data_IF_044046222644
#
_entry.id   IF_044046222644
#
_cell.length_a   1.000
_cell.length_b   1.000
_cell.length_c   1.000
_cell.angle_alpha   90.00
_cell.angle_beta   90.00
_cell.angle_gamma   90.00
#
_symmetry.space_group_name_H-M   'P 1'
#
loop_
_entity.id
_entity.type
_entity.pdbx_description
1 polymer ?
#
# COMPACT_ATOMS: atom_id res chain seq x y z
N UNK A 1 -41.13 5.97 -95.55
CA UNK A 1 -40.15 5.38 -95.83
C UNK A 1 -38.54 5.73 -95.31
N UNK A 2 -37.57 4.99 -94.83
CA UNK A 2 -36.58 6.11 -94.24
C UNK A 2 -36.35 6.04 -92.72
N UNK A 3 -36.52 5.37 -91.72
CA UNK A 3 -35.77 5.09 -90.41
C UNK A 3 -34.44 6.05 -90.51
N UNK A 4 -34.41 6.98 -89.54
CA UNK A 4 -32.64 6.68 -88.98
C UNK A 4 -32.62 7.09 -87.28
N UNK A 5 -32.29 5.77 -86.96
CA UNK A 5 -31.63 5.77 -85.26
C UNK A 5 -30.86 6.94 -84.71
N UNK A 6 -31.39 7.64 -84.07
CA UNK A 6 -30.27 8.54 -83.15
C UNK A 6 -29.90 7.87 -82.10
N UNK A 7 -29.07 7.67 -81.58
CA UNK A 7 -28.69 6.88 -79.86
C UNK A 7 -28.76 7.53 -79.09
N UNK A 8 -28.72 7.31 -77.87
CA UNK A 8 -28.85 8.09 -76.87
C UNK A 8 -27.58 8.18 -76.42
N UNK A 9 -26.91 9.16 -76.15
CA UNK A 9 -25.72 9.72 -75.25
C UNK A 9 -26.54 10.45 -73.94
N UNK A 10 -26.15 9.36 -73.29
CA UNK A 10 -26.77 10.01 -71.72
C UNK A 10 -25.37 10.76 -71.22
N UNK A 11 -24.60 11.88 -71.27
CA UNK A 11 -23.59 12.11 -70.78
C UNK A 11 -23.62 12.36 -69.14
N UNK A 12 -23.54 11.01 -68.56
CA UNK A 12 -23.01 10.94 -67.05
C UNK A 12 -22.06 11.89 -66.85
N UNK A 13 -22.03 13.09 -66.55
CA UNK A 13 -21.22 14.08 -65.86
C UNK A 13 -21.26 13.47 -64.59
N UNK A 14 -20.14 12.50 -63.98
CA UNK A 14 -19.91 12.16 -63.08
C UNK A 14 -19.16 13.03 -62.08
N UNK A 15 -19.41 13.61 -61.01
CA UNK A 15 -19.16 14.86 -60.06
C UNK A 15 -17.80 13.84 -59.27
N UNK A 16 -16.66 14.08 -59.92
CA UNK A 16 -15.19 14.01 -59.41
C UNK A 16 -15.27 14.53 -57.89
N UNK A 17 -15.84 14.83 -56.72
CA UNK A 17 -15.42 15.48 -55.65
C UNK A 17 -14.11 15.12 -55.05
N UNK A 18 -13.06 15.82 -55.89
CA UNK A 18 -11.91 15.60 -55.77
C UNK A 18 -11.63 15.97 -53.59
N UNK A 19 -11.52 15.01 -53.15
CA UNK A 19 -11.63 14.98 -51.74
C UNK A 19 -10.11 15.58 -51.62
N UNK A 20 -9.90 16.86 -51.15
CA UNK A 20 -9.06 17.38 -50.70
C UNK A 20 -8.10 16.66 -49.99
N UNK A 21 -7.42 15.91 -49.87
CA UNK A 21 -6.96 15.20 -48.57
C UNK A 21 -6.31 16.55 -47.76
N UNK A 22 -6.55 16.31 -46.86
CA UNK A 22 -6.23 17.27 -45.92
C UNK A 22 -4.99 16.56 -44.56
N UNK A 23 -4.21 16.87 -44.63
CA UNK A 23 -3.04 16.38 -43.99
C UNK A 23 -2.89 17.00 -42.76
N UNK A 24 -3.71 16.66 -41.69
CA UNK A 24 -3.99 17.49 -40.31
C UNK A 24 -2.72 17.18 -39.54
N UNK A 25 -1.76 16.26 -39.44
CA UNK A 25 -0.36 16.63 -39.14
C UNK A 25 0.35 17.89 -38.90
N UNK A 26 0.30 17.71 -40.53
CA UNK A 26 1.17 19.40 -41.59
C UNK A 26 0.22 20.86 -40.94
N UNK A 27 -0.72 20.56 -40.84
CA UNK A 27 -1.62 21.68 -39.97
C UNK A 27 -1.49 21.84 -38.78
N UNK A 28 -1.31 20.98 -37.89
CA UNK A 28 -1.41 20.94 -36.49
C UNK A 28 0.70 21.46 -35.97
N UNK A 29 1.40 21.24 -36.60
CA UNK A 29 2.69 20.82 -36.63
C UNK A 29 3.14 22.51 -37.03
N UNK A 30 2.27 23.54 -38.00
CA UNK A 30 2.53 25.20 -38.30
C UNK A 30 2.36 25.21 -37.08
N UNK A 31 1.70 25.07 -35.85
CA UNK A 31 1.66 26.12 -34.43
C UNK A 31 2.16 25.20 -33.40
N UNK A 32 2.17 23.30 -33.62
CA UNK A 32 3.28 23.01 -32.44
C UNK A 32 4.43 22.04 -33.37
N UNK A 33 4.95 23.00 -33.64
CA UNK A 33 6.23 22.79 -34.53
C UNK A 33 7.13 21.98 -33.22
N UNK A 34 7.48 22.27 -32.01
CA UNK A 34 7.95 21.30 -31.19
C UNK A 34 7.57 19.91 -30.52
N UNK A 35 6.15 19.60 -31.14
CA UNK A 35 6.01 18.66 -31.25
C UNK A 35 6.76 17.56 -32.18
N UNK A 36 7.02 18.06 -33.28
CA UNK A 36 7.39 17.32 -34.70
C UNK A 36 8.83 16.46 -34.14
N UNK A 37 9.83 16.69 -32.92
CA UNK A 37 10.39 15.57 -32.80
C UNK A 37 9.73 14.79 -31.97
N UNK A 38 8.92 14.73 -30.66
CA UNK A 38 8.17 13.97 -30.44
C UNK A 38 7.27 12.81 -30.86
N UNK A 39 6.79 13.37 -32.57
CA UNK A 39 6.68 12.49 -32.85
C UNK A 39 7.16 11.24 -34.02
N UNK A 40 8.55 11.58 -34.06
CA UNK A 40 9.75 11.36 -34.32
C UNK A 40 10.38 10.51 -33.60
N UNK A 41 9.99 10.46 -32.41
CA UNK A 41 11.12 9.62 -31.21
C UNK A 41 11.20 8.43 -31.75
N UNK A 42 11.94 7.62 -30.91
CA UNK A 42 12.68 6.36 -30.99
C UNK A 42 10.46 5.09 -31.07
N UNK A 43 9.92 5.80 -29.92
CA UNK A 43 9.25 4.92 -29.88
C UNK A 43 7.78 5.54 -29.99
N UNK A 44 7.55 5.80 -31.53
CA UNK A 44 6.27 6.32 -31.99
C UNK A 44 4.35 5.64 -31.18
N UNK A 45 3.66 6.57 -31.29
CA UNK A 45 2.41 6.07 -30.82
C UNK A 45 1.94 6.45 -31.92
N UNK A 46 1.40 5.12 -32.63
CA UNK A 46 1.04 4.87 -34.07
C UNK A 46 -0.37 6.46 -34.49
N UNK A 47 -1.16 6.42 -33.57
CA UNK A 47 -1.99 7.14 -34.09
C UNK A 47 -1.85 9.01 -34.50
N UNK A 48 -0.29 9.34 -33.04
CA UNK A 48 0.14 10.66 -33.09
C UNK A 48 0.82 11.14 -34.63
N UNK A 49 1.69 9.72 -34.82
CA UNK A 49 2.88 9.57 -35.52
C UNK A 49 2.05 10.03 -36.94
N UNK A 50 0.86 9.31 -37.25
CA UNK A 50 0.47 9.40 -38.22
C UNK A 50 -0.45 10.60 -38.58
N UNK A 51 -0.47 11.99 -37.46
CA UNK A 51 -0.81 12.82 -37.74
C UNK A 51 -2.58 12.99 -37.49
N UNK A 52 -2.89 11.97 -37.02
CA UNK A 52 -4.69 11.74 -36.54
C UNK A 52 -4.79 12.72 -35.34
N UNK A 53 -4.15 14.36 -35.03
CA UNK A 53 -4.45 14.57 -33.95
C UNK A 53 -6.24 14.56 -33.65
N UNK A 54 -7.07 15.18 -34.31
CA UNK A 54 -7.98 15.02 -33.95
C UNK A 54 -8.96 14.11 -33.57
N UNK A 55 -7.96 12.16 -33.54
CA UNK A 55 -8.92 11.10 -32.75
C UNK A 55 -8.77 11.65 -31.10
N UNK A 56 -7.85 12.37 -30.85
CA UNK A 56 -7.22 12.60 -29.35
C UNK A 56 -8.07 13.79 -29.04
N UNK A 57 -7.83 15.21 -29.34
CA UNK A 57 -8.03 16.12 -29.68
C UNK A 57 -9.04 17.24 -30.54
N UNK A 58 -9.89 17.81 -29.78
CA UNK A 58 -10.67 18.97 -30.56
C UNK A 58 -10.33 20.49 -30.48
N UNK A 59 -9.52 20.49 -31.59
CA UNK A 59 -8.78 21.96 -31.80
C UNK A 59 -9.82 23.36 -31.64
N UNK A 60 -11.03 23.04 -31.93
CA UNK A 60 -12.18 23.96 -31.34
C UNK A 60 -12.46 24.21 -30.08
N UNK A 61 -12.71 23.61 -29.38
CA UNK A 61 -13.50 23.63 -27.92
C UNK A 61 -13.29 22.29 -27.48
N UNK A 62 -13.08 22.25 -26.01
CA UNK A 62 -12.86 21.10 -25.54
C UNK A 62 -13.06 21.29 -23.64
N UNK A 63 -14.15 20.72 -22.97
CA UNK A 63 -13.84 20.97 -21.54
C UNK A 63 -13.13 20.40 -20.98
N UNK A 64 -11.90 19.82 -21.32
CA UNK A 64 -10.86 18.56 -20.75
C UNK A 64 -9.36 19.52 -20.89
N UNK A 65 -8.70 19.27 -20.14
CA UNK A 65 -7.21 19.81 -20.50
C UNK A 65 -6.56 19.56 -21.70
N UNK A 66 -6.34 20.26 -22.18
CA UNK A 66 -4.59 20.32 -23.76
C UNK A 66 -6.02 19.65 -24.82
N UNK A 67 -6.97 20.15 -24.69
CA UNK A 67 -8.15 19.89 -25.59
C UNK A 67 -8.72 18.79 -26.13
N UNK A 68 -8.26 17.93 -25.00
CA UNK A 68 -9.25 16.42 -25.23
C UNK A 68 -10.38 15.98 -25.50
N UNK A 69 -10.57 14.95 -26.61
CA UNK A 69 -12.22 14.31 -26.46
C UNK A 69 -13.09 13.78 -25.42
N UNK A 70 -12.17 13.26 -24.76
CA UNK A 70 -12.34 12.72 -23.55
C UNK A 70 -11.34 13.22 -22.27
N UNK A 71 -11.62 12.70 -21.17
CA UNK A 71 -10.87 12.03 -20.07
C UNK A 71 -9.58 11.02 -20.56
N UNK A 72 -8.54 10.95 -20.03
CA UNK A 72 -7.53 10.01 -20.35
C UNK A 72 -7.84 8.84 -20.27
N UNK A 73 -8.41 8.24 -19.52
CA UNK A 73 -9.15 7.09 -19.51
C UNK A 73 -9.83 6.23 -20.47
N UNK A 74 -11.39 7.03 -20.58
CA UNK A 74 -12.06 6.69 -21.32
C UNK A 74 -11.55 6.77 -22.74
N UNK A 75 -10.54 8.01 -22.59
CA UNK A 75 -10.05 8.21 -24.51
C UNK A 75 -9.02 6.95 -24.62
N UNK A 76 -8.33 6.70 -23.70
CA UNK A 76 -7.18 5.73 -24.30
C UNK A 76 -8.24 4.33 -24.62
N UNK A 77 -8.86 4.06 -23.56
CA UNK A 77 -9.54 2.75 -23.61
C UNK A 77 -10.68 2.46 -25.04
N UNK A 78 -10.62 3.93 -25.68
CA UNK A 78 -12.00 3.76 -26.66
C UNK A 78 -10.60 2.91 -27.79
N UNK A 79 -9.59 3.03 -27.76
CA UNK A 79 -8.62 2.32 -28.51
C UNK A 79 -7.74 1.05 -28.17
N UNK A 80 -7.82 0.86 -26.85
CA UNK A 80 -7.17 -0.22 -26.24
C UNK A 80 -8.23 -0.84 -24.93
N UNK A 81 -9.00 -1.30 -26.13
CA UNK A 81 -10.09 -2.16 -25.45
C UNK A 81 -9.99 -3.22 -24.61
N UNK A 82 -8.42 -4.09 -25.04
CA UNK A 82 -8.05 -5.34 -24.49
C UNK A 82 -7.97 -5.20 -23.23
N UNK A 83 -7.22 -4.05 -22.57
CA UNK A 83 -6.76 -3.16 -21.66
C UNK A 83 -8.11 -3.17 -20.74
N UNK A 84 -9.03 -2.80 -21.16
CA UNK A 84 -9.97 -2.52 -20.16
C UNK A 84 -10.60 -3.50 -19.77
N UNK A 85 -10.51 -4.89 -20.68
CA UNK A 85 -11.11 -6.17 -19.59
C UNK A 85 -10.00 -6.37 -18.62
N UNK A 86 -8.28 -6.25 -18.99
CA UNK A 86 -7.30 -6.64 -18.02
C UNK A 86 -7.81 -5.74 -16.88
N UNK A 87 -8.48 -4.68 -16.64
CA UNK A 87 -8.93 -4.09 -15.50
C UNK A 87 -10.02 -4.31 -15.00
N UNK A 88 -11.07 -5.37 -15.30
CA UNK A 88 -11.85 -6.15 -14.05
C UNK A 88 -10.79 -7.83 -13.39
N UNK A 89 -9.85 -7.73 -13.28
CA UNK A 89 -8.98 -8.35 -12.52
C UNK A 89 -9.44 -8.14 -11.45
N UNK A 90 -8.73 -9.17 -10.29
CA UNK A 90 -9.25 -8.31 -8.85
C UNK A 90 -8.17 -7.51 -8.02
N UNK A 91 -7.07 -6.97 -8.62
CA UNK A 91 -6.19 -5.91 -8.19
C UNK A 91 -5.63 -4.86 -9.36
N UNK A 92 -6.62 -3.74 -9.39
CA UNK A 92 -6.16 -2.80 -10.18
C UNK A 92 -5.36 -1.85 -9.79
N UNK A 93 -4.38 -1.58 -10.46
CA UNK A 93 -3.19 -0.55 -9.78
C UNK A 93 -4.14 1.16 -9.77
N UNK A 94 -3.77 1.58 -8.67
CA UNK A 94 -4.34 2.81 -7.77
C UNK A 94 -4.63 3.90 -9.45
N UNK A 95 -3.46 4.14 -9.81
CA UNK A 95 -3.59 4.98 -11.17
C UNK A 95 -4.01 4.82 -12.44
N UNK A 96 -4.27 3.41 -12.81
CA UNK A 96 -4.67 3.45 -13.79
C UNK A 96 -6.45 3.57 -13.66
N UNK A 97 -7.05 2.55 -12.31
CA UNK A 97 -8.06 2.75 -12.35
C UNK A 97 -8.80 3.72 -11.97
N UNK A 98 -7.90 5.25 -11.84
CA UNK A 98 -8.69 6.81 -11.68
C UNK A 98 -7.79 7.52 -12.88
N UNK A 99 -7.79 6.16 -14.35
CA UNK A 99 -7.55 6.79 -15.73
C UNK A 99 -6.26 7.61 -15.82
N UNK A 100 -5.10 7.89 -15.24
CA UNK A 100 -4.40 8.68 -15.17
C UNK A 100 -2.98 7.68 -16.16
N UNK A 101 -3.43 7.62 -17.12
CA UNK A 101 -2.28 6.60 -18.54
C UNK A 101 -1.56 7.80 -18.46
N UNK A 102 -1.35 8.76 -18.82
CA UNK A 102 -0.65 9.91 -18.90
C UNK A 102 0.76 10.21 -18.27
N UNK A 103 0.72 9.63 -16.51
CA UNK A 103 1.43 9.98 -15.65
C UNK A 103 2.77 8.97 -15.84
N UNK A 104 2.43 7.83 -16.63
CA UNK A 104 2.95 6.20 -16.94
C UNK A 104 3.39 6.80 -18.21
N UNK A 105 2.85 6.83 -19.35
CA UNK A 105 2.91 6.91 -20.47
C UNK A 105 3.05 8.21 -21.68
N UNK A 106 3.62 7.84 -22.82
CA UNK A 106 3.64 9.45 -23.44
C UNK A 106 2.70 9.37 -24.39
N UNK A 107 1.38 9.80 -24.88
CA UNK A 107 0.42 9.77 -25.74
C UNK A 107 0.90 9.88 -27.36
N UNK A 108 2.03 10.68 -27.53
CA UNK A 108 2.51 11.25 -28.83
C UNK A 108 3.71 10.57 -29.16
N UNK A 109 4.42 9.59 -28.63
CA UNK A 109 6.01 9.10 -29.09
C UNK A 109 6.69 8.90 -27.85
N UNK A 110 7.82 8.36 -27.56
CA UNK A 110 8.92 9.21 -26.11
C UNK A 110 10.00 8.23 -26.84
N UNK A 111 11.34 8.40 -25.71
CA UNK A 111 12.47 7.46 -26.42
C UNK A 111 12.23 6.02 -25.35
N UNK A 112 11.19 5.92 -24.57
CA UNK A 112 11.21 4.95 -23.83
C UNK A 112 10.37 3.30 -24.63
N UNK A 113 10.81 2.51 -24.10
CA UNK A 113 9.78 1.33 -24.83
C UNK A 113 8.53 1.48 -23.94
N UNK A 114 7.34 0.82 -24.91
CA UNK A 114 6.19 0.91 -24.21
C UNK A 114 5.91 2.20 -23.78
N UNK A 115 6.09 3.70 -24.59
CA UNK A 115 5.64 4.49 -24.45
C UNK A 115 5.93 4.91 -23.28
N UNK A 116 7.01 4.51 -21.95
CA UNK A 116 7.38 5.21 -21.22
C UNK A 116 7.65 6.34 -21.11
N UNK A 117 7.13 7.46 -19.95
CA UNK A 117 7.31 8.74 -19.79
C UNK A 117 9.00 8.49 -18.90
N UNK A 118 9.62 7.93 -18.55
CA UNK A 118 10.76 6.91 -17.94
C UNK A 118 10.95 5.75 -17.77
N UNK A 119 12.36 5.21 -17.49
CA UNK A 119 12.51 4.24 -17.42
C UNK A 119 11.69 3.31 -16.17
N UNK A 120 11.65 1.91 -16.52
CA UNK A 120 10.57 1.67 -15.42
C UNK A 120 11.26 1.63 -13.72
N UNK A 121 12.78 1.29 -13.46
CA UNK A 121 12.81 1.56 -12.10
C UNK A 121 12.77 2.82 -11.52
N UNK A 122 12.78 4.50 -12.52
CA UNK A 122 13.19 5.21 -12.14
C UNK A 122 11.14 6.15 -11.96
N UNK A 123 10.42 5.32 -13.04
CA UNK A 123 8.52 5.77 -12.73
C UNK A 123 8.38 5.02 -11.50
N UNK A 124 8.56 3.47 -11.36
CA UNK A 124 7.81 2.88 -10.14
C UNK A 124 8.16 4.29 -8.94
N UNK A 125 9.72 4.35 -8.87
CA UNK A 125 10.54 4.83 -7.73
C UNK A 125 9.59 6.42 -7.65
N UNK A 126 8.91 6.79 -8.65
CA UNK A 126 8.68 8.31 -7.92
C UNK A 126 7.27 8.31 -7.31
N UNK A 127 6.48 7.08 -7.21
CA UNK A 127 5.25 6.85 -6.54
C UNK A 127 5.77 5.96 -5.49
N UNK A 128 6.44 5.00 -5.36
CA UNK A 128 6.56 3.94 -4.07
C UNK A 128 8.55 4.14 -3.61
N UNK A 129 8.05 4.66 -2.17
CA UNK A 129 9.06 5.23 -1.64
C UNK A 129 9.84 3.85 -1.27
N UNK A 130 9.32 2.95 -0.69
CA UNK A 130 10.16 1.82 -0.48
C UNK A 130 11.14 1.17 -1.71
N UNK A 131 11.28 1.65 -2.83
CA UNK A 131 11.84 1.65 -3.70
C UNK A 131 13.23 2.01 -4.07
N UNK A 132 12.87 3.33 -3.47
CA UNK A 132 14.35 4.46 -3.23
C UNK A 132 14.65 3.86 -1.58
N UNK A 133 14.16 3.14 -0.75
CA UNK A 133 14.85 2.69 0.13
C UNK A 133 15.67 1.31 0.17
N UNK A 134 15.14 0.62 -0.75
CA UNK A 134 15.62 -0.72 -1.16
C UNK A 134 17.08 -0.86 -2.11
N UNK A 135 16.95 0.55 -3.16
CA UNK A 135 18.00 0.79 -3.50
C UNK A 135 18.99 1.05 -3.16
N UNK A 136 19.67 1.40 -1.65
CA UNK A 136 20.37 1.93 -0.58
C UNK A 136 20.78 0.11 0.06
N UNK A 137 20.20 -0.45 -0.15
CA UNK A 137 20.36 -1.47 0.51
C UNK A 137 21.88 -2.44 -0.66
N UNK A 138 22.42 -3.26 1.01
CA UNK A 138 23.72 -3.52 -0.04
C UNK A 138 23.62 -5.33 -0.91
N UNK A 139 22.90 -5.72 -0.63
CA UNK A 139 22.45 -6.90 -1.44
C UNK A 139 21.09 -6.32 -2.03
N UNK A 140 21.65 -6.57 -3.55
CA UNK A 140 19.90 -6.41 -4.42
C UNK A 140 19.66 -7.88 -4.93
N UNK A 141 18.29 -8.64 -5.30
CA UNK A 141 18.12 -9.07 -5.81
C UNK A 141 18.27 -8.78 -7.63
N UNK A 142 19.37 -9.60 -8.45
CA UNK A 142 19.68 -9.30 -9.88
C UNK A 142 18.04 -8.16 -10.12
N UNK A 143 17.18 -9.28 -10.81
CA UNK A 143 15.78 -8.35 -11.85
C UNK A 143 15.91 -6.79 -10.92
N UNK A 144 15.56 -6.68 -9.81
CA UNK A 144 15.49 -5.80 -8.73
C UNK A 144 16.46 -4.80 -9.63
N UNK A 145 17.75 -4.96 -8.97
CA UNK A 145 19.11 -3.82 -9.49
C UNK A 145 18.93 -3.88 -10.50
N UNK A 146 18.42 -4.52 -12.07
CA UNK A 146 18.75 -3.99 -12.61
C UNK A 146 16.95 -3.37 -13.83
N UNK A 147 16.31 -3.09 -12.62
CA UNK A 147 14.53 -2.56 -13.35
C UNK A 147 13.85 -3.55 -13.86
N UNK A 148 14.23 -4.65 -13.70
CA UNK A 148 13.15 -5.82 -14.49
C UNK A 148 12.08 -5.95 -14.10
N UNK A 149 11.43 -4.67 -12.99
CA UNK A 149 10.27 -5.36 -12.26
C UNK A 149 9.00 -5.99 -12.73
N UNK A 150 8.91 -5.55 -14.22
CA UNK A 150 7.65 -6.36 -14.95
C UNK A 150 8.18 -7.71 -15.24
N UNK A 151 9.19 -8.43 -14.67
CA UNK A 151 9.11 -10.04 -14.66
C UNK A 151 8.28 -10.68 -13.51
N UNK A 152 7.81 -9.55 -12.71
CA UNK A 152 7.43 -10.18 -11.53
C UNK A 152 6.18 -9.49 -11.42
N UNK A 153 6.10 -8.19 -11.83
CA UNK A 153 4.89 -7.69 -11.56
C UNK A 153 4.19 -7.30 -12.66
N UNK A 154 3.00 -7.24 -12.90
CA UNK A 154 1.58 -6.58 -13.95
C UNK A 154 1.52 -5.23 -13.49
N UNK A 155 2.14 -3.92 -14.28
CA UNK A 155 1.81 -3.13 -13.78
C UNK A 155 0.38 -2.24 -13.90
N UNK A 156 -0.27 -3.01 -14.38
CA UNK A 156 -2.09 -2.01 -14.57
C UNK A 156 -3.17 -3.27 -13.50
N UNK A 157 -3.03 -4.48 -13.84
CA UNK A 157 -3.83 -5.34 -12.88
C UNK A 157 -3.34 -6.72 -13.25
N UNK A 158 -3.61 -6.97 -12.19
CA UNK A 158 -3.38 -8.85 -11.31
C UNK A 158 -4.64 -9.39 -10.74
N UNK A 159 -4.81 -10.80 -11.24
CA UNK A 159 -5.50 -11.48 -10.26
C UNK A 159 -4.94 -12.04 -8.74
N UNK A 160 -3.45 -11.14 -8.61
CA UNK A 160 -2.24 -11.52 -7.11
C UNK A 160 -2.62 -10.36 -6.59
N UNK A 161 -2.35 -10.57 -5.32
CA UNK A 161 -1.55 -9.09 -4.70
C UNK A 161 -0.38 -8.23 -4.46
N UNK A 162 -0.26 -7.44 -4.58
CA UNK A 162 0.27 -6.50 -5.29
C UNK A 162 1.24 -6.50 -6.66
N UNK A 163 0.24 -6.09 -7.38
CA UNK A 163 0.17 -6.89 -8.76
C UNK A 163 0.87 -7.65 -9.46
N UNK A 164 1.43 -8.73 -8.62
CA UNK A 164 1.97 -9.86 -8.36
C UNK A 164 1.69 -10.66 -9.85
N UNK A 165 2.52 -10.88 -11.30
CA UNK A 165 2.14 -11.55 -12.34
C UNK A 165 1.95 -13.21 -12.65
N UNK A 166 1.93 -13.59 -11.16
CA UNK A 166 1.57 -15.19 -11.13
C UNK A 166 1.89 -15.14 -9.19
N UNK A 167 1.60 -16.56 -9.00
CA UNK A 167 1.67 -16.92 -7.55
C UNK A 167 3.34 -16.34 -7.03
N UNK A 168 3.65 -16.02 -6.16
CA UNK A 168 5.12 -15.90 -5.73
C UNK A 168 5.69 -17.15 -6.07
N UNK A 169 5.70 -17.87 -5.27
CA UNK A 169 6.70 -19.42 -5.53
C UNK A 169 6.54 -19.56 -7.04
N UNK A 170 6.03 -19.52 -7.45
CA UNK A 170 6.06 -19.92 -9.04
C UNK A 170 6.98 -18.75 -10.08
N UNK A 171 6.28 -17.47 -9.13
CA UNK A 171 7.59 -16.20 -9.84
C UNK A 171 9.16 -16.95 -9.23
N UNK A 172 9.17 -17.58 -8.42
CA UNK A 172 10.82 -17.61 -7.50
C UNK A 172 11.30 -18.67 -8.50
N UNK A 173 10.48 -19.67 -9.02
CA UNK A 173 11.00 -21.29 -9.78
C UNK A 173 11.14 -21.18 -11.10
N UNK A 174 10.72 -20.02 -11.64
CA UNK A 174 11.25 -19.50 -12.92
C UNK A 174 12.22 -19.51 -13.07
N UNK A 175 13.28 -19.43 -12.10
CA UNK A 175 14.70 -18.99 -12.16
C UNK A 175 15.12 -19.62 -10.91
N UNK A 176 14.92 -20.33 -10.22
CA UNK A 176 15.48 -20.85 -8.77
C UNK A 176 14.90 -22.13 -8.68
N UNK A 177 15.81 -23.11 -9.36
CA UNK A 177 15.35 -24.80 -9.52
C UNK A 177 15.37 -24.88 -7.64
N UNK A 178 14.61 -26.15 -7.39
CA UNK A 178 14.56 -26.68 -6.06
C UNK A 178 15.14 -28.14 -6.08
N UNK A 179 16.64 -27.68 -6.30
CA UNK A 179 17.60 -28.95 -6.19
C UNK A 179 18.51 -29.20 -5.03
N UNK A 180 19.38 -29.88 -5.32
CA UNK A 180 19.79 -30.56 -4.14
C UNK A 180 20.61 -29.60 -3.40
N UNK A 181 21.22 -28.57 -4.10
CA UNK A 181 21.87 -27.12 -3.43
C UNK A 181 21.00 -26.29 -2.56
N UNK A 182 19.70 -26.44 -2.89
CA UNK A 182 18.91 -25.63 -2.35
C UNK A 182 18.19 -26.40 -1.11
N UNK A 183 17.99 -27.79 -1.12
CA UNK A 183 17.79 -28.44 -0.23
C UNK A 183 18.50 -28.36 1.00
N UNK A 184 19.76 -28.54 0.57
CA UNK A 184 20.93 -28.70 1.28
C UNK A 184 21.52 -27.06 2.47
N UNK A 185 20.82 -26.37 1.15
CA UNK A 185 21.05 -24.90 1.80
C UNK A 185 19.75 -24.88 2.83
N UNK A 186 18.38 -24.98 3.09
CA UNK A 186 17.21 -25.32 3.99
C UNK A 186 17.56 -26.10 5.17
N UNK A 187 18.75 -26.52 5.10
CA UNK A 187 19.06 -28.28 5.75
C UNK A 187 18.16 -29.51 5.70
N UNK A 188 17.80 -29.61 4.66
CA UNK A 188 16.61 -30.61 4.27
C UNK A 188 15.44 -30.78 4.77
N UNK A 189 15.49 -29.53 5.24
CA UNK A 189 13.38 -29.17 5.26
C UNK A 189 12.66 -28.65 4.10
N UNK A 190 11.30 -29.49 4.12
CA UNK A 190 10.83 -29.20 2.91
C UNK A 190 10.05 -27.88 2.26
N UNK A 191 11.21 -26.87 2.33
CA UNK A 191 10.36 -25.43 2.42
C UNK A 191 10.14 -24.97 0.84
N UNK A 192 10.43 -25.80 -0.14
CA UNK A 192 9.93 -25.58 -1.32
C UNK A 192 7.93 -25.48 -1.93
N UNK A 193 7.50 -26.20 -0.80
CA UNK A 193 5.88 -25.31 -0.48
C UNK A 193 5.43 -24.51 0.46
N UNK A 194 6.60 -23.67 0.88
CA UNK A 194 6.67 -22.71 1.82
C UNK A 194 6.54 -21.51 0.56
N UNK A 195 5.68 -20.30 1.24
CA UNK A 195 6.17 -18.99 0.62
C UNK A 195 7.22 -18.39 1.00
N UNK A 196 8.33 -18.48 -0.04
CA UNK A 196 9.82 -17.50 -0.29
C UNK A 196 9.62 -16.27 0.00
N UNK A 197 8.57 -15.52 0.05
CA UNK A 197 8.83 -14.37 0.92
C UNK A 197 8.74 -13.96 2.42
N UNK A 198 8.04 -15.22 2.89
CA UNK A 198 7.95 -14.85 4.63
C UNK A 198 9.43 -14.91 5.23
N UNK A 199 10.53 -15.49 4.33
CA UNK A 199 11.97 -15.83 5.25
C UNK A 199 12.98 -14.22 4.51
N UNK A 200 12.19 -14.48 2.85
CA UNK A 200 13.14 -13.54 2.08
C UNK A 200 12.88 -12.16 1.38
N UNK A 201 13.42 -10.96 1.31
CA UNK A 201 13.01 -10.02 0.56
C UNK A 201 13.60 -10.36 -1.14
N UNK A 202 12.20 -9.91 -1.83
CA UNK A 202 12.27 -10.78 -3.28
C UNK A 202 12.48 -9.67 -4.07
N UNK A 203 13.35 -8.21 -2.99
CA UNK A 203 13.95 -6.97 -3.96
C UNK A 203 15.42 -6.64 -3.33
N UNK A 204 15.62 -6.53 -2.32
CA UNK A 204 16.73 -6.61 -1.42
C UNK A 204 16.59 -6.34 0.03
N UNK A 205 17.78 -6.65 0.71
CA UNK A 205 18.33 -6.69 1.83
C UNK A 205 19.63 -6.29 2.47
N UNK A 206 19.91 -5.92 3.67
CA UNK A 206 20.67 -5.54 4.19
C UNK A 206 21.67 -7.21 4.59
N UNK A 207 21.23 -8.08 4.54
CA UNK A 207 21.38 -9.41 4.63
C UNK A 207 22.18 -10.53 3.75
N UNK A 208 22.98 -10.96 3.72
CA UNK A 208 23.03 -12.56 3.03
C UNK A 208 22.01 -12.81 2.42
N UNK A 209 21.64 -13.41 1.33
CA UNK A 209 20.39 -14.29 0.79
C UNK A 209 19.41 -13.70 1.13
N UNK A 210 19.26 -12.52 1.31
CA UNK A 210 18.03 -11.69 1.42
C UNK A 210 17.38 -12.08 2.43
N UNK A 211 17.74 -12.52 3.31
CA UNK A 211 16.93 -12.45 4.49
C UNK A 211 15.88 -11.20 5.16
N UNK A 212 15.06 -11.32 5.31
CA UNK A 212 14.36 -10.25 6.01
C UNK A 212 14.79 -9.61 7.14
N UNK A 213 14.74 -8.03 7.43
CA UNK A 213 15.65 -7.23 8.20
C UNK A 213 15.92 -7.59 9.88
N UNK A 214 14.87 -8.34 10.59
CA UNK A 214 15.08 -9.23 11.85
C UNK A 214 15.11 -10.88 11.46
N UNK A 215 15.90 -11.06 12.66
CA UNK A 215 16.49 -12.67 12.37
C UNK A 215 16.09 -13.05 13.71
N UNK A 216 15.54 -14.27 14.28
CA UNK A 216 14.87 -14.91 15.29
C UNK A 216 16.54 -15.43 15.66
N UNK A 217 17.30 -15.39 16.66
CA UNK A 217 18.32 -16.06 16.75
C UNK A 217 18.59 -17.52 16.69
N UNK A 218 17.35 -18.46 16.88
CA UNK A 218 17.67 -19.50 16.94
C UNK A 218 17.29 -20.02 15.34
N UNK A 219 16.59 -19.19 15.01
CA UNK A 219 16.72 -19.32 13.16
C UNK A 219 18.03 -18.88 12.33
N UNK A 220 18.77 -17.86 12.82
CA UNK A 220 20.11 -17.60 12.68
C UNK A 220 20.81 -18.37 12.34
N UNK A 221 20.80 -18.93 13.93
CA UNK A 221 21.96 -20.30 14.17
C UNK A 221 21.43 -21.03 13.60
N UNK A 222 20.54 -21.57 12.65
CA UNK A 222 19.97 -22.76 11.79
C UNK A 222 19.35 -23.96 12.79
N UNK A 223 19.30 -23.52 14.03
CA UNK A 223 18.83 -24.62 15.07
C UNK A 223 17.39 -24.70 14.99
N UNK A 224 16.71 -25.54 13.88
CA UNK A 224 15.71 -25.55 13.48
C UNK A 224 14.85 -26.61 14.34
N UNK A 225 15.46 -27.32 15.15
CA UNK A 225 15.02 -28.95 15.41
C UNK A 225 14.98 -28.44 17.10
N UNK A 226 14.91 -27.09 17.51
CA UNK A 226 15.17 -26.24 19.12
C UNK A 226 13.65 -26.19 18.60
N UNK A 227 12.79 -26.02 17.27
CA UNK A 227 11.19 -26.11 17.38
C UNK A 227 10.62 -26.58 16.91
N UNK A 228 11.06 -27.04 15.51
CA UNK A 228 10.36 -27.94 14.63
C UNK A 228 11.33 -30.12 14.95
N UNK A 229 10.12 -31.12 14.41
CA UNK A 229 10.70 -31.74 14.24
C UNK A 229 11.67 -32.00 13.48
N UNK A 230 12.05 -33.47 12.92
CA UNK A 230 13.81 -33.64 12.47
C UNK A 230 13.37 -33.28 11.04
N UNK A 231 14.28 -32.47 9.97
CA UNK A 231 14.14 -32.76 8.72
C UNK A 231 14.10 -34.84 7.93
N UNK A 232 12.90 -35.22 7.51
CA UNK A 232 12.49 -36.37 6.84
C UNK A 232 11.84 -36.98 7.79
N UNK A 233 11.33 -36.57 8.81
CA UNK A 233 10.57 -36.95 9.63
C UNK A 233 9.34 -37.38 8.53
N UNK A 234 8.11 -37.54 9.44
CA UNK A 234 6.51 -37.78 8.66
C UNK A 234 5.75 -36.13 8.96
N UNK A 235 6.55 -34.76 9.73
CA UNK A 235 5.67 -34.22 10.22
C UNK A 235 6.73 -33.03 10.31
N UNK A 236 7.92 -32.86 9.12
CA UNK A 236 9.42 -31.96 9.75
C UNK A 236 9.02 -30.94 10.27
N UNK A 237 8.00 -29.95 9.87
CA UNK A 237 7.63 -29.25 10.67
C UNK A 237 6.77 -28.69 11.96
N UNK A 238 6.60 -29.69 12.10
CA UNK A 238 5.45 -29.66 13.80
C UNK A 238 6.32 -29.32 14.50
N UNK A 239 5.62 -28.94 15.73
CA UNK A 239 6.64 -28.28 16.81
C UNK A 239 6.42 -28.95 17.75
N UNK A 240 7.43 -29.36 18.60
CA UNK A 240 7.87 -30.19 19.42
C UNK A 240 6.81 -29.85 20.70
N UNK A 241 6.58 -28.85 20.91
CA UNK A 241 5.39 -28.76 21.98
C UNK A 241 4.53 -27.25 21.47
N UNK A 242 3.51 -27.73 22.43
CA UNK A 242 2.55 -26.11 22.06
C UNK A 242 2.84 -25.20 21.87
N UNK A 243 2.94 -23.96 21.40
CA UNK A 243 3.20 -22.73 21.04
C UNK A 243 3.40 -21.95 22.06
N UNK A 244 3.05 -22.26 23.42
CA UNK A 244 2.74 -21.17 24.47
C UNK A 244 3.77 -21.80 25.37
N UNK A 245 4.16 -23.28 25.36
CA UNK A 245 5.17 -23.84 26.12
C UNK A 245 6.56 -23.70 25.20
N UNK A 246 6.71 -24.00 24.02
CA UNK A 246 7.77 -24.05 23.26
C UNK A 246 8.55 -22.40 22.89
N UNK A 247 7.51 -21.48 23.30
CA UNK A 247 7.63 -20.48 23.23
C UNK A 247 8.59 -19.50 24.80
N UNK A 248 7.49 -20.50 25.81
CA UNK A 248 7.97 -20.23 27.39
C UNK A 248 9.12 -20.56 27.58
N UNK A 249 9.49 -21.74 27.30
CA UNK A 249 11.09 -22.00 27.11
C UNK A 249 12.09 -21.05 27.29
N UNK A 250 11.82 -19.92 26.75
CA UNK A 250 12.92 -18.87 26.30
C UNK A 250 12.36 -17.50 26.96
N UNK A 251 11.08 -17.08 26.54
CA UNK A 251 10.62 -16.00 26.96
C UNK A 251 9.13 -16.41 28.03
N UNK A 252 9.69 -17.16 28.98
CA UNK A 252 8.66 -17.12 29.76
C UNK A 252 8.05 -15.90 30.67
N UNK A 253 8.65 -15.04 30.98
CA UNK A 253 7.97 -13.45 30.75
C UNK A 253 6.75 -12.68 30.44
N UNK A 254 7.51 -12.77 29.10
CA UNK A 254 6.43 -12.58 28.26
C UNK A 254 5.03 -13.63 27.77
N UNK A 255 5.45 -14.88 28.08
CA UNK A 255 4.18 -15.69 28.11
C UNK A 255 3.14 -15.65 29.35
N UNK A 256 3.49 -15.33 30.15
CA UNK A 256 3.32 -15.53 31.91
C UNK A 256 2.20 -14.41 31.65
N UNK A 257 2.60 -13.60 31.67
CA UNK A 257 2.39 -12.09 31.06
C UNK A 257 0.87 -11.99 30.28
N UNK A 258 1.25 -12.41 29.04
CA UNK A 258 0.04 -12.65 27.78
C UNK A 258 -1.33 -14.14 28.91
N UNK A 259 -1.05 -15.04 29.55
CA UNK A 259 -1.48 -15.85 30.19
C UNK A 259 -2.34 -14.97 31.36
N UNK A 260 -1.54 -14.50 32.40
CA UNK A 260 -2.03 -14.02 33.32
C UNK A 260 -2.42 -12.44 34.09
N UNK A 261 -2.25 -11.64 32.80
CA UNK A 261 -2.19 -10.26 32.96
C UNK A 261 -4.09 -10.15 33.20
N UNK A 262 -4.59 -8.77 34.09
CA UNK A 262 -5.77 -8.60 34.53
C UNK A 262 -6.33 -8.20 33.55
N UNK A 263 -5.86 -7.45 32.38
CA UNK A 263 -6.64 -6.90 31.07
C UNK A 263 -5.50 -8.05 30.20
N UNK A 264 -6.70 -9.29 29.81
CA UNK A 264 -5.68 -10.24 28.59
C UNK A 264 -5.91 -9.30 27.08
N UNK A 265 -4.93 -9.52 26.09
CA UNK A 265 -4.78 -9.25 24.82
C UNK A 265 -4.61 -10.06 24.05
N UNK A 266 -5.65 -9.96 22.95
CA UNK A 266 -5.68 -11.45 22.42
C UNK A 266 -5.32 -12.87 23.23
N UNK A 267 -6.79 -13.80 22.75
CA UNK A 267 -6.32 -15.11 23.25
C UNK A 267 -6.34 -15.23 24.82
N UNK A 268 -6.89 -14.85 25.56
CA UNK A 268 -6.46 -15.42 27.19
C UNK A 268 -6.12 -17.26 27.13
N UNK A 269 -4.75 -17.25 27.28
CA UNK A 269 -4.38 -18.29 27.08
C UNK A 269 -2.82 -18.22 26.96
N UNK A 270 -2.36 -17.55 25.97
CA UNK A 270 -0.69 -17.69 25.41
C UNK A 270 -0.07 -18.31 24.20
N UNK A 271 -1.06 -18.60 23.75
CA UNK A 271 -0.54 -19.47 22.41
C UNK A 271 -1.05 -18.64 21.01
N UNK A 272 -1.36 -17.67 20.85
CA UNK A 272 -1.87 -17.50 19.73
C UNK A 272 -0.37 -16.10 19.12
N UNK A 273 0.80 -16.30 19.30
CA UNK A 273 1.85 -15.56 18.98
C UNK A 273 2.20 -15.15 17.87
N UNK A 274 2.41 -15.83 17.06
CA UNK A 274 2.10 -16.23 15.62
C UNK A 274 1.17 -15.39 14.70
N UNK A 275 0.07 -14.95 15.60
CA UNK A 275 -0.65 -13.73 14.76
C UNK A 275 -0.19 -12.60 14.93
N UNK A 276 1.01 -11.76 15.87
CA UNK A 276 1.89 -10.66 15.20
C UNK A 276 2.91 -10.72 15.18
N UNK A 277 3.78 -12.38 15.36
CA UNK A 277 5.13 -12.56 15.16
C UNK A 277 5.26 -13.29 14.32
N UNK A 278 6.66 -13.36 13.69
CA UNK A 278 7.27 -13.93 13.07
C UNK A 278 8.20 -15.02 13.90
N UNK A 279 8.60 -16.32 14.13
CA UNK A 279 9.34 -16.37 14.91
C UNK A 279 10.52 -17.19 13.93
N UNK A 280 10.85 -17.01 12.88
CA UNK A 280 11.56 -16.98 12.27
C UNK A 280 12.63 -15.92 11.45
N UNK A 281 11.90 -14.95 10.72
CA UNK A 281 12.26 -13.85 10.26
C UNK A 281 11.12 -12.46 9.86
N UNK A 282 11.88 -11.32 10.48
CA UNK A 282 10.16 -10.35 9.93
C UNK A 282 11.65 -9.20 9.91
N UNK A 283 10.34 -7.80 9.13
CA UNK A 283 11.12 -6.90 9.06
C UNK A 283 10.34 -5.91 10.03
N UNK A 284 9.29 -5.91 11.28
CA UNK A 284 8.87 -5.08 11.83
C UNK A 284 10.07 -6.05 12.93
N UNK A 285 10.31 -4.68 14.18
CA UNK A 285 10.83 -5.44 15.51
C UNK A 285 10.35 -5.51 16.09
N UNK A 286 11.18 -6.47 17.11
CA UNK A 286 10.97 -7.63 17.90
C UNK A 286 10.14 -8.67 16.85
N UNK A 287 10.24 -8.92 15.65
CA UNK A 287 9.83 -9.96 14.46
C UNK A 287 8.57 -9.61 14.90
N UNK A 288 7.66 -8.71 14.51
CA UNK A 288 6.38 -8.28 14.43
C UNK A 288 6.28 -8.73 12.59
N UNK A 289 5.18 -9.57 12.20
CA UNK A 289 4.62 -9.91 11.06
C UNK A 289 4.43 -8.43 9.87
N UNK A 290 4.56 -7.21 10.53
CA UNK A 290 4.61 -6.32 10.02
C UNK A 290 5.00 -4.77 10.62
N UNK A 291 5.21 -3.75 10.47
CA UNK A 291 5.02 -2.46 10.83
C UNK A 291 3.53 -2.35 11.95
N UNK A 292 3.78 -2.21 13.41
CA UNK A 292 3.37 -1.94 14.27
C UNK A 292 1.90 -1.39 14.08
N UNK A 293 1.84 -0.13 13.62
CA UNK A 293 1.08 0.42 13.38
C UNK A 293 -0.13 -0.45 12.26
N UNK A 294 0.39 -0.82 11.17
CA UNK A 294 0.04 -1.72 9.99
C UNK A 294 -0.83 -2.87 11.21
N UNK A 295 -0.01 -3.69 12.08
CA UNK A 295 -0.31 -4.81 12.44
C UNK A 295 -1.50 -4.34 13.72
N UNK A 296 -1.82 -3.53 14.56
CA UNK A 296 -2.43 -3.58 15.35
C UNK A 296 -3.55 -3.24 14.45
N UNK A 297 -3.71 -2.10 13.65
CA UNK A 297 -5.14 -1.32 12.82
C UNK A 297 -5.68 -2.35 11.86
N UNK A 298 -4.95 -3.54 11.67
CA UNK A 298 -5.14 -4.59 10.14
C UNK A 298 -6.66 -5.55 11.31
N UNK A 299 -6.87 -5.30 13.09
CA UNK A 299 -7.69 -5.68 13.42
C UNK A 299 -8.94 -4.51 14.13
N UNK A 300 -7.81 -3.71 14.56
CA UNK A 300 -8.65 -2.58 15.70
C UNK A 300 -9.53 -1.64 14.81
N UNK A 301 -8.55 -1.53 13.52
CA UNK A 301 -9.70 -0.53 12.39
C UNK A 301 -9.85 -1.10 10.93
N UNK A 302 -10.13 -2.38 10.78
CA UNK A 302 -9.94 -2.95 9.63
C UNK A 302 -10.53 -2.67 7.94
N UNK A 303 -11.59 -2.07 8.14
CA UNK A 303 -11.88 -1.18 7.25
C UNK A 303 -11.14 0.18 7.01
N UNK A 304 -10.42 0.95 8.04
CA UNK A 304 -9.89 2.08 7.23
C UNK A 304 -10.91 3.10 7.01
N UNK A 305 -11.23 3.82 7.97
CA UNK A 305 -12.18 4.97 7.54
C UNK A 305 -11.98 5.42 6.43
N UNK A 306 -12.99 5.33 5.65
CA UNK A 306 -12.66 6.47 3.99
C UNK A 306 -12.20 7.65 4.43
N UNK A 307 -11.80 8.12 5.46
CA UNK A 307 -10.80 9.59 4.76
C UNK A 307 -9.37 9.72 5.36
N UNK A 308 -8.92 8.31 5.71
CA UNK A 308 -7.79 8.45 5.68
C UNK A 308 -7.06 8.22 7.19
N UNK A 309 -6.12 7.75 7.73
CA UNK A 309 -5.36 7.89 8.90
C UNK A 309 -4.71 9.56 9.43
N UNK A 310 -4.50 9.94 8.53
CA UNK A 310 -4.08 11.79 8.62
C UNK A 310 -5.08 12.05 9.96
N UNK A 311 -4.78 12.58 10.72
CA UNK A 311 -5.51 12.91 12.19
C UNK A 311 -6.64 12.40 13.01
N UNK A 312 -6.61 11.21 13.12
CA UNK A 312 -7.52 10.69 13.58
C UNK A 312 -6.57 9.92 14.94
N UNK A 313 -5.27 9.31 14.90
CA UNK A 313 -4.61 9.25 15.80
C UNK A 313 -3.88 9.92 15.86
N UNK A 314 -3.53 10.49 17.51
CA UNK A 314 -1.98 10.84 17.95
C UNK A 314 -0.96 10.57 17.29
N UNK A 315 0.03 11.41 17.05
CA UNK A 315 1.21 11.14 15.83
C UNK A 315 2.12 12.06 16.84
N UNK A 316 2.97 11.84 17.46
CA UNK A 316 4.36 13.00 17.62
C UNK A 316 5.42 13.02 16.29
N UNK A 317 5.26 13.04 15.48
CA UNK A 317 5.84 13.33 14.12
C UNK A 317 6.89 12.23 14.46
N UNK A 318 6.12 11.02 14.00
CA UNK A 318 6.92 9.72 13.63
C UNK A 318 7.40 9.12 14.85
N UNK A 319 7.39 9.76 16.35
CA UNK A 319 8.08 8.83 17.02
C UNK A 319 7.54 8.07 18.39
N UNK A 320 6.22 7.90 18.23
CA UNK A 320 5.02 7.46 18.68
C UNK A 320 4.45 6.49 17.84
N UNK A 321 4.90 4.99 18.78
CA UNK A 321 3.82 3.97 18.30
C UNK A 321 2.87 3.31 19.65
N UNK A 322 1.93 2.90 19.01
CA UNK A 322 0.84 2.23 19.94
C UNK A 322 1.36 1.65 21.02
N UNK A 323 2.53 0.99 21.20
CA UNK A 323 3.17 0.20 22.49
C UNK A 323 3.87 1.27 23.66
N UNK A 324 3.96 2.37 23.18
CA UNK A 324 4.45 3.71 24.02
C UNK A 324 3.02 4.10 24.87
N UNK A 325 1.72 3.97 24.49
CA UNK A 325 1.15 3.52 25.62
C UNK A 325 0.11 2.47 25.59
N UNK A 326 0.12 1.81 24.74
CA UNK A 326 -0.99 0.50 24.90
C UNK A 326 0.38 -0.42 25.65
N UNK A 327 0.45 -1.91 25.98
CA UNK A 327 0.74 -2.96 26.70
C UNK A 327 0.01 -3.80 25.71
N UNK A 328 0.59 -4.08 24.67
CA UNK A 328 0.29 -5.31 23.68
C UNK A 328 -0.44 -6.84 23.94
N UNK A 329 0.29 -7.26 25.32
CA UNK A 329 0.89 -8.78 25.60
C UNK A 329 0.13 -8.96 26.39
N UNK A 330 -1.11 -7.65 27.07
CA UNK A 330 -1.75 -7.95 28.02
C UNK A 330 -1.12 -6.87 29.63
N UNK A 331 -2.08 -6.15 29.97
CA UNK A 331 -1.34 -4.92 30.98
C UNK A 331 -2.26 -5.33 32.32
N UNK A 332 -2.14 -4.59 33.15
CA UNK A 332 -2.32 -4.03 34.79
C UNK A 332 -3.75 -3.16 34.88
N UNK A 333 -3.74 -2.34 33.26
CA UNK A 333 -4.61 -1.67 33.61
C UNK A 333 -5.76 -1.40 32.54
N UNK A 334 -6.92 -0.75 32.35
CA UNK A 334 -8.49 -1.05 31.55
C UNK A 334 -7.87 -0.31 29.91
N UNK A 335 -7.78 -0.72 29.21
CA UNK A 335 -7.92 -0.70 28.24
C UNK A 335 -6.56 -0.64 27.82
N UNK A 336 -5.62 -1.53 28.22
CA UNK A 336 -4.19 -2.12 28.22
C UNK A 336 -2.80 -0.68 27.96
N UNK A 337 -3.78 -0.09 29.00
CA UNK A 337 -2.47 0.94 29.25
C UNK A 337 -1.49 0.78 29.78
N UNK A 338 0.03 1.25 29.26
CA UNK A 338 1.45 0.78 29.93
C UNK A 338 1.27 1.23 31.65
N UNK A 339 0.49 2.44 32.02
CA UNK A 339 0.49 3.05 33.01
C UNK A 339 -1.16 3.66 33.63
N UNK A 340 -1.49 4.20 34.59
CA UNK A 340 -2.21 4.82 34.26
C UNK A 340 -2.46 6.04 33.61
N UNK A 341 -3.35 6.53 33.30
CA UNK A 341 -4.00 7.55 31.64
C UNK A 341 -3.43 8.64 32.34
N UNK A 342 -3.32 8.90 33.42
CA UNK A 342 -2.63 10.46 33.89
C UNK A 342 -0.81 10.25 34.04
N UNK A 343 -0.38 9.10 34.24
CA UNK A 343 0.89 8.69 34.46
C UNK A 343 1.80 8.71 33.20
N UNK A 344 1.06 7.92 32.21
CA UNK A 344 1.44 7.60 30.67
C UNK A 344 1.32 9.23 29.79
N UNK A 345 0.20 9.86 30.51
CA UNK A 345 0.55 11.39 29.68
C UNK A 345 1.46 12.24 30.51
N UNK A 346 1.26 12.28 31.27
CA UNK A 346 2.06 13.23 32.34
C UNK A 346 3.89 13.11 32.07
N UNK A 347 4.14 11.98 31.83
CA UNK A 347 5.23 11.29 31.64
C UNK A 347 6.00 12.27 30.15
N UNK A 348 5.55 12.50 29.39
CA UNK A 348 6.03 14.23 28.39
C UNK A 348 5.21 15.28 28.71
N UNK A 349 3.66 15.27 29.04
CA UNK A 349 3.14 16.41 29.45
C UNK A 349 2.62 16.67 30.75
N UNK A 350 4.22 16.76 31.34
CA UNK A 350 3.54 17.12 33.04
C UNK A 350 3.49 18.93 33.14
N UNK A 351 3.92 19.80 31.81
CA UNK A 351 3.50 21.00 32.46
C UNK A 351 2.25 21.38 32.08
N UNK A 352 0.91 20.79 30.88
CA UNK A 352 0.00 20.55 30.62
C UNK A 352 -0.51 20.08 31.98
N UNK A 353 -0.40 19.16 32.74
CA UNK A 353 -0.81 18.64 33.36
C UNK A 353 -1.20 19.44 35.06
N UNK A 354 -0.06 20.18 35.09
CA UNK A 354 0.21 21.29 35.90
C UNK A 354 -0.79 22.65 35.70
N UNK A 355 -1.38 22.68 34.86
CA UNK A 355 -2.17 24.35 34.51
C UNK A 355 -3.62 23.44 34.29
N UNK A 356 -4.17 22.25 34.42
CA UNK A 356 -5.15 21.70 33.89
C UNK A 356 -5.98 21.78 34.56
N UNK A 357 -7.72 21.73 34.08
CA UNK A 357 -8.37 21.45 34.75
C UNK A 357 -8.49 19.99 36.26
N UNK A 358 -8.95 20.60 37.08
CA UNK A 358 -8.97 19.36 38.82
C UNK A 358 -9.39 18.33 37.76
N UNK A 359 -8.32 17.05 38.12
CA UNK A 359 -8.15 15.51 37.67
C UNK A 359 -8.03 14.96 38.53
N UNK A 360 -8.04 13.60 38.10
CA UNK A 360 -7.17 12.17 39.22
C UNK A 360 -8.32 11.31 40.00
N UNK A 361 -8.14 10.59 40.72
CA UNK A 361 -9.36 9.78 41.37
C UNK A 361 -10.02 10.75 42.54
N UNK A 362 -9.86 11.54 42.88
CA UNK A 362 -10.64 12.35 43.62
C UNK A 362 -11.69 13.27 42.97
N UNK A 363 -11.16 13.59 41.45
CA UNK A 363 -12.17 14.18 40.67
C UNK A 363 -12.80 13.40 39.93
N UNK A 364 -14.14 13.26 39.89
CA UNK A 364 -15.63 12.99 39.13
C UNK A 364 -15.67 13.32 37.86
N UNK A 365 -15.64 12.58 36.44
CA UNK A 365 -16.86 13.65 35.30
C UNK A 365 -18.04 12.88 35.57
N UNK A 366 -18.89 14.30 35.69
CA UNK A 366 -19.85 14.21 36.15
C UNK A 366 -20.70 13.44 34.86
N UNK A 367 -20.35 13.33 33.30
CA UNK A 367 -20.68 12.65 32.44
C UNK A 367 -21.22 11.26 32.87
N UNK A 368 -19.99 10.67 33.24
CA UNK A 368 -19.53 8.71 32.97
C UNK A 368 -19.55 8.63 34.73
N UNK A 369 -19.22 9.29 35.74
CA UNK A 369 -19.12 9.00 36.93
C UNK A 369 -17.82 8.38 37.22
N UNK A 370 -16.78 8.47 36.52
CA UNK A 370 -15.26 8.14 36.35
C UNK A 370 -14.63 8.57 36.77
N UNK A 371 -13.37 8.78 37.45
CA UNK A 371 -12.46 9.68 37.79
C UNK A 371 -12.07 10.51 36.11
N UNK A 372 -11.74 11.71 36.39
CA UNK A 372 -11.78 12.79 35.48
C UNK A 372 -10.15 12.46 35.00
N UNK A 373 -9.81 12.62 33.64
CA UNK A 373 -8.60 12.26 33.21
C UNK A 373 -8.25 12.98 31.80
N UNK A 374 -7.28 12.28 31.74
CA UNK A 374 -7.16 13.33 29.93
C UNK A 374 -7.96 13.26 28.88
N UNK A 375 -8.26 11.54 28.82
CA UNK A 375 -8.91 11.05 27.66
C UNK A 375 -10.35 11.52 28.28
N UNK A 376 -10.90 12.15 29.47
CA UNK A 376 -12.59 12.83 29.29
C UNK A 376 -12.69 13.95 28.63
N UNK A 377 -10.92 14.62 28.38
CA UNK A 377 -11.28 15.73 27.33
C UNK A 377 -10.86 15.44 25.66
N UNK A 378 -9.97 14.37 25.96
CA UNK A 378 -9.07 14.20 24.70
C UNK A 378 -9.82 13.22 24.34
N UNK A 379 -9.99 12.68 22.51
CA UNK A 379 -10.15 11.68 21.68
C UNK A 379 -9.17 11.29 20.97
N UNK A 380 -7.99 10.76 21.69
CA UNK A 380 -6.86 10.30 21.21
C UNK A 380 -6.39 9.41 20.16
N UNK A 381 -7.80 8.83 19.31
CA UNK A 381 -7.76 7.78 18.46
C UNK A 381 -8.83 8.36 17.19
N UNK A 382 -9.99 9.07 17.88
CA UNK A 382 -10.65 9.52 16.64
C UNK A 382 -11.73 11.02 16.85
N UNK A 383 -10.98 11.88 18.01
CA UNK A 383 -11.12 13.31 18.16
C UNK A 383 -10.86 14.09 16.72
N UNK A 384 -12.09 14.95 15.77
CA UNK A 384 -11.86 15.36 14.96
C UNK A 384 -11.34 16.83 15.19
N UNK A 385 -11.16 17.22 16.07
CA UNK A 385 -11.31 18.70 16.40
C UNK A 385 -9.73 19.43 16.69
N UNK A 386 -9.55 20.37 17.29
CA UNK A 386 -8.21 20.61 17.37
C UNK A 386 -7.75 20.41 18.46
N UNK A 387 -6.26 19.91 18.87
CA UNK A 387 -5.86 19.21 20.05
C UNK A 387 -6.51 18.11 20.64
N UNK A 388 -7.22 17.00 19.66
CA UNK A 388 -8.11 15.80 19.66
C UNK A 388 -8.89 15.89 20.88
N UNK A 389 -9.49 17.29 20.94
CA UNK A 389 -10.96 17.40 22.19
C UNK A 389 -12.14 16.35 21.29
N UNK A 390 -12.79 16.11 22.66
CA UNK A 390 -14.03 15.52 22.30
C UNK A 390 -15.23 16.67 21.88
N UNK A 391 -14.78 17.48 21.78
CA UNK A 391 -15.76 18.76 21.26
C UNK A 391 -15.17 19.96 20.56
N UNK A 392 -16.05 20.82 19.77
CA UNK A 392 -15.36 21.73 18.44
C UNK A 392 -14.79 23.05 19.01
N UNK A 393 -15.27 23.21 20.77
CA UNK A 393 -15.17 24.10 21.14
C UNK A 393 -14.70 24.16 22.93
N UNK A 394 -13.99 24.51 23.40
CA UNK A 394 -14.07 24.64 25.04
C UNK A 394 -15.11 24.76 25.30
N UNK A 395 -15.60 25.86 25.39
CA UNK A 395 -17.27 26.34 25.67
C UNK A 395 -17.64 25.05 25.86
N UNK A 396 -18.03 24.00 24.38
CA UNK A 396 -19.02 22.92 24.41
C UNK A 396 -18.82 22.26 25.28
N UNK A 397 -17.60 21.21 25.83
CA UNK A 397 -16.91 20.71 26.79
C UNK A 397 -17.11 21.20 27.72
N UNK A 398 -17.13 22.61 28.51
CA UNK A 398 -17.36 22.69 29.71
C UNK A 398 -18.92 22.42 30.18
N UNK A 399 -19.54 22.85 29.04
CA UNK A 399 -21.20 22.82 29.27
C UNK A 399 -21.37 21.60 29.22
N UNK A 400 -20.82 20.91 28.57
CA UNK A 400 -21.11 18.98 28.82
C UNK A 400 -21.32 18.54 30.41
N UNK A 401 -20.01 19.02 31.18
CA UNK A 401 -19.67 18.94 32.88
C UNK A 401 -20.93 19.34 33.40
N UNK A 402 -20.84 21.17 33.33
CA UNK A 402 -21.29 22.00 33.69
C UNK A 402 -22.29 22.21 33.42
N UNK A 403 -23.30 21.52 33.42
CA UNK A 403 -24.80 21.86 33.05
C UNK A 403 -25.68 23.27 32.87
N UNK A 404 -25.58 23.68 34.20
CA UNK A 404 -25.91 24.75 34.98
C UNK A 404 -25.22 26.29 34.43
N UNK A 405 -23.80 25.96 33.44
CA UNK A 405 -23.10 27.21 33.48
C UNK A 405 -23.72 28.15 32.30
N UNK A 406 -24.84 27.64 31.65
CA UNK A 406 -24.83 28.11 30.35
C UNK A 406 -26.61 28.57 31.12
N UNK A 407 -27.58 28.55 32.76
CA UNK A 407 -28.48 28.99 32.76
C UNK A 407 -28.05 30.90 33.01
N UNK A 408 -27.77 31.57 32.27
CA UNK A 408 -28.40 32.72 33.00
C UNK A 408 -29.93 32.91 33.21
N UNK A 409 -30.35 32.79 34.53
CA UNK A 409 -31.38 33.33 34.64
C UNK A 409 -31.77 34.63 34.13
N UNK A 410 -32.97 34.63 33.42
CA UNK A 410 -33.48 35.96 32.78
C UNK A 410 -33.31 37.34 33.75
#
# INVERSE_FOLDING_TARGET
>A
MKILKVTLLFLLLSSVAMAVDIDQGEICLMCHDSLAEQLQAAVPHAPAAAGECSACHNPHVSRFEHLLQDRPGPLCLSCHEDLGQELDRAVVHQPVAEGRCVDCHTPHGGPNPKLLVRDTATLCAGCHEDINRWKKLPVQHPPFAKGDCSTCHEPHASDHDALSARPIGESCTQCHQVDITFKSAHQGYPVETAACQQCHDPHASAQAGLFRKQLHPPFESGRCTACHALPGSEEPFSTRLPMDKLCGDCHEEQVERSRNAPFPHVSAGGGDCQLCHNPHTADGSGLLNKPMEALCLSCHDPGGSSTGWAGRYVSHGNGLECSNCHEPHGGDHPILMVETVMDTCNACHEHQHNVAHPQGEATRDPRTGRSMDCISCHGIHDAPHPKFMHRESDRELCIGCHKNLGRRDR
#
